data_IF_718442336654
#
_entry.id   IF_718442336654
#
_cell.length_a   1.000
_cell.length_b   1.000
_cell.length_c   1.000
_cell.angle_alpha   90.00
_cell.angle_beta   90.00
_cell.angle_gamma   90.00
#
_symmetry.space_group_name_H-M   'P 1'
#
loop_
_entity.id
_entity.type
_entity.pdbx_description
1 polymer ?
#
# COMPACT_ATOMS: atom_id res chain seq x y z
N UNK A 1 -11.87 20.41 -9.06
CA UNK A 1 -11.21 19.88 -7.22
C UNK A 1 -12.68 19.66 -6.79
N UNK A 2 -13.75 20.57 -6.73
CA UNK A 2 -15.06 20.17 -6.12
C UNK A 2 -15.63 18.78 -6.26
N UNK A 3 -15.63 18.17 -7.35
CA UNK A 3 -16.12 17.06 -7.83
C UNK A 3 -15.30 16.06 -7.22
N UNK A 4 -14.08 16.34 -7.30
CA UNK A 4 -13.16 15.14 -7.24
C UNK A 4 -13.04 15.27 -5.33
N UNK A 5 -13.21 16.36 -4.64
CA UNK A 5 -13.40 16.39 -3.09
C UNK A 5 -14.79 15.54 -2.90
N UNK A 6 -15.52 15.85 -3.57
CA UNK A 6 -17.14 14.93 -2.67
C UNK A 6 -16.92 13.28 -2.85
N UNK A 7 -16.27 12.93 -4.05
CA UNK A 7 -15.64 11.53 -4.93
C UNK A 7 -14.99 10.89 -3.29
N UNK A 8 -13.77 11.54 -2.68
CA UNK A 8 -13.00 11.16 -2.02
C UNK A 8 -14.18 11.61 -0.28
N UNK A 9 -14.90 12.38 -0.57
CA UNK A 9 -15.22 13.04 1.21
C UNK A 9 -15.76 11.64 1.92
N UNK A 10 -16.21 10.40 1.32
CA UNK A 10 -16.93 9.60 2.18
C UNK A 10 -16.16 8.69 2.76
N UNK A 11 -14.95 8.19 2.05
CA UNK A 11 -13.90 7.25 2.20
C UNK A 11 -13.07 7.90 3.82
N UNK A 12 -13.13 9.42 3.35
CA UNK A 12 -12.36 9.86 4.80
C UNK A 12 -12.92 10.48 5.40
N UNK A 13 -14.32 10.29 5.75
CA UNK A 13 -15.29 10.73 6.79
C UNK A 13 -15.47 9.21 7.79
N UNK A 14 -15.40 7.81 6.83
CA UNK A 14 -14.94 6.54 7.64
C UNK A 14 -13.86 6.50 8.73
N UNK A 15 -13.05 7.26 7.54
CA UNK A 15 -11.61 7.59 8.75
C UNK A 15 -11.46 8.20 9.68
N UNK A 16 -12.39 9.20 9.53
CA UNK A 16 -12.83 10.45 10.94
C UNK A 16 -13.53 9.70 11.48
N UNK A 17 -14.58 8.82 11.63
CA UNK A 17 -15.47 8.32 12.35
C UNK A 17 -14.33 6.89 13.58
N UNK A 18 -13.75 6.75 12.45
CA UNK A 18 -12.53 5.34 13.45
C UNK A 18 -11.94 6.21 14.54
N UNK A 19 -11.83 7.30 14.00
CA UNK A 19 -10.50 7.76 14.97
C UNK A 19 -11.60 8.92 15.68
N UNK A 20 -12.72 9.45 15.61
CA UNK A 20 -13.54 8.90 16.81
C UNK A 20 -14.18 8.62 17.85
N UNK A 21 -14.48 7.07 17.33
CA UNK A 21 -15.06 5.95 17.95
C UNK A 21 -13.64 5.55 18.80
N UNK A 22 -12.68 5.55 18.99
CA UNK A 22 -11.17 5.26 19.23
C UNK A 22 -11.29 5.95 20.76
N UNK A 23 -11.97 7.23 20.19
CA UNK A 23 -11.67 8.39 21.64
C UNK A 23 -13.11 8.24 22.64
N UNK A 24 -14.49 7.86 22.24
CA UNK A 24 -15.68 7.66 22.55
C UNK A 24 -16.18 6.31 23.37
N UNK A 25 -16.18 5.42 22.04
CA UNK A 25 -17.01 3.77 22.57
C UNK A 25 -16.10 2.93 22.03
N UNK A 26 -15.22 2.69 21.28
CA UNK A 26 -14.36 1.30 20.65
C UNK A 26 -13.28 1.30 21.62
N UNK A 27 -12.83 0.15 22.12
CA UNK A 27 -11.84 -0.47 22.49
C UNK A 27 -11.18 -0.97 21.73
N UNK A 28 -9.72 0.03 22.23
CA UNK A 28 -8.85 -0.13 21.23
C UNK A 28 -8.20 -1.67 20.82
N UNK A 29 -8.13 -2.37 21.93
CA UNK A 29 -8.24 -3.97 22.28
C UNK A 29 -8.64 -4.63 21.06
N UNK A 30 -9.97 -4.40 20.78
CA UNK A 30 -10.53 -4.52 19.70
C UNK A 30 -9.83 -4.89 18.21
N UNK A 31 -9.09 -3.63 18.47
CA UNK A 31 -8.38 -3.52 16.58
C UNK A 31 -8.18 -4.56 16.03
N UNK A 32 -6.89 -5.35 16.98
CA UNK A 32 -6.42 -6.65 16.36
C UNK A 32 -6.99 -7.65 15.58
N UNK A 33 -8.57 -7.97 16.25
CA UNK A 33 -9.52 -8.71 15.74
C UNK A 33 -9.77 -8.18 14.74
N UNK A 34 -10.48 -6.63 14.32
CA UNK A 34 -11.07 -6.62 13.60
C UNK A 34 -10.16 -6.15 12.14
N UNK A 35 -9.20 -5.58 12.22
CA UNK A 35 -7.59 -6.15 11.05
C UNK A 35 -7.74 -7.48 10.94
N UNK A 36 -7.79 -8.21 11.75
CA UNK A 36 -7.47 -9.86 10.98
C UNK A 36 -8.66 -10.50 10.44
N UNK A 37 -9.74 -10.00 10.68
CA UNK A 37 -11.25 -9.82 9.94
C UNK A 37 -11.30 -9.49 8.81
N UNK A 38 -10.63 -8.09 8.50
CA UNK A 38 -10.37 -7.74 7.34
C UNK A 38 -9.69 -7.92 6.26
N UNK A 39 -8.26 -8.64 6.73
CA UNK A 39 -7.24 -8.78 6.12
C UNK A 39 -7.04 -10.32 5.72
N UNK A 40 -7.98 -11.53 7.01
CA UNK A 40 -8.15 -12.85 6.14
C UNK A 40 -9.44 -12.90 5.79
N UNK A 41 -10.48 -12.06 5.65
CA UNK A 41 -11.31 -12.61 5.02
C UNK A 41 -12.21 -11.48 4.06
N UNK A 42 -12.44 -10.07 4.39
CA UNK A 42 -13.33 -8.94 3.97
C UNK A 42 -12.44 -9.13 2.89
N UNK A 43 -11.14 -8.60 3.04
CA UNK A 43 -10.67 -8.45 1.87
C UNK A 43 -9.60 -9.21 1.02
N UNK A 44 -9.88 -10.25 1.02
CA UNK A 44 -9.41 -11.62 0.54
C UNK A 44 -10.99 -12.11 -0.68
N UNK A 45 -11.91 -12.16 0.07
CA UNK A 45 -13.40 -11.83 -1.20
C UNK A 45 -13.20 -10.70 -2.06
N UNK A 46 -13.04 -10.02 -1.37
CA UNK A 46 -12.72 -8.52 -2.53
C UNK A 46 -12.65 -8.83 -3.72
N UNK A 47 -11.01 -9.25 -3.47
CA UNK A 47 -9.81 -9.06 -4.41
C UNK A 47 -9.82 -10.52 -5.26
N UNK A 48 -10.48 -11.58 -4.56
CA UNK A 48 -11.14 -12.65 -5.17
C UNK A 48 -11.80 -12.52 -6.44
N UNK A 49 -13.10 -11.74 -5.98
CA UNK A 49 -14.19 -11.34 -6.94
C UNK A 49 -13.59 -10.86 -8.07
N UNK A 50 -12.74 -9.52 -7.88
CA UNK A 50 -11.92 -8.20 -8.39
C UNK A 50 -11.37 -9.22 -9.73
N UNK A 51 -10.27 -10.06 -9.12
CA UNK A 51 -9.42 -10.79 -10.06
C UNK A 51 -10.61 -11.59 -10.99
N UNK A 52 -11.50 -12.63 -10.51
CA UNK A 52 -12.00 -13.46 -11.17
C UNK A 52 -12.90 -13.02 -12.44
N UNK A 53 -12.98 -11.32 -12.33
CA UNK A 53 -14.02 -10.42 -13.62
C UNK A 53 -12.93 -9.82 -14.51
N UNK A 54 -11.24 -10.06 -14.42
CA UNK A 54 -9.88 -9.59 -15.44
C UNK A 54 -9.37 -10.98 -16.00
N UNK A 55 -9.26 -10.36 -17.37
CA UNK A 55 -8.46 -11.37 -17.76
C UNK A 55 -6.82 -11.27 -17.58
N UNK A 56 -6.48 -12.42 -17.75
CA UNK A 56 -4.57 -12.23 -17.50
C UNK A 56 -3.61 -11.27 -18.59
N UNK A 57 -4.75 -11.04 -19.55
CA UNK A 57 -3.73 -10.45 -20.70
C UNK A 57 -3.74 -8.83 -20.19
N UNK A 58 -4.67 -8.11 -19.17
CA UNK A 58 -5.09 -6.98 -18.82
C UNK A 58 -3.86 -6.79 -17.66
N UNK A 59 -3.71 -7.70 -16.81
CA UNK A 59 -2.67 -7.77 -15.99
C UNK A 59 -1.17 -7.33 -15.96
N UNK A 60 -0.61 -8.18 -17.06
CA UNK A 60 0.78 -7.51 -17.37
C UNK A 60 1.02 -6.71 -18.50
N UNK A 61 0.91 -4.99 -17.50
CA UNK A 61 1.82 -3.72 -18.51
C UNK A 61 3.00 -3.65 -18.08
N UNK A 62 3.78 -4.12 -18.75
CA UNK A 62 5.26 -4.34 -18.66
C UNK A 62 6.03 -3.30 -18.82
N UNK A 63 5.17 -2.10 -19.69
CA UNK A 63 5.38 -0.53 -19.69
C UNK A 63 5.31 0.46 -18.13
N UNK A 64 3.82 -0.13 -18.31
CA UNK A 64 3.44 0.69 -16.42
C UNK A 64 4.26 0.04 -15.43
N UNK A 65 3.99 -1.21 -15.24
CA UNK A 65 5.18 -1.97 -14.59
C UNK A 65 6.51 -1.47 -14.09
N UNK A 66 7.01 -1.68 -15.20
CA UNK A 66 8.51 -0.73 -15.08
C UNK A 66 8.36 0.47 -14.78
N UNK A 67 7.38 1.67 -15.09
CA UNK A 67 7.48 2.67 -14.53
C UNK A 67 6.96 2.73 -13.09
N UNK A 68 5.95 2.43 -12.63
CA UNK A 68 5.95 2.04 -11.64
C UNK A 68 6.92 1.38 -10.71
N UNK A 69 8.35 0.43 -11.19
CA UNK A 69 9.13 0.47 -10.06
C UNK A 69 10.23 1.09 -10.28
N UNK A 70 10.60 1.51 -11.52
CA UNK A 70 11.34 3.12 -11.55
C UNK A 70 11.37 3.93 -10.87
N UNK A 71 9.73 4.41 -11.43
CA UNK A 71 9.39 5.80 -9.91
C UNK A 71 9.83 5.10 -8.71
N UNK A 72 9.20 4.00 -7.94
CA UNK A 72 9.47 3.50 -6.60
C UNK A 72 11.27 3.58 -6.29
N UNK A 73 12.11 3.31 -7.43
CA UNK A 73 13.20 2.77 -6.73
C UNK A 73 13.99 3.92 -6.91
N UNK A 74 13.80 5.25 -7.94
CA UNK A 74 14.34 6.32 -7.76
C UNK A 74 13.65 7.27 -6.55
N UNK A 75 12.39 7.03 -6.38
CA UNK A 75 12.02 7.83 -5.10
C UNK A 75 12.51 7.29 -3.62
N UNK A 76 12.95 5.73 -3.75
CA UNK A 76 13.49 5.22 -2.55
C UNK A 76 15.06 5.67 -2.60
N UNK A 77 15.30 5.61 -3.74
CA UNK A 77 17.43 6.14 -3.95
C UNK A 77 17.68 7.82 -3.32
N UNK A 78 16.47 8.70 -3.85
CA UNK A 78 16.68 9.97 -2.97
C UNK A 78 16.38 10.18 -1.45
N UNK A 79 14.73 9.30 -1.64
CA UNK A 79 14.76 8.94 -0.01
C UNK A 79 16.09 8.93 0.93
N UNK A 80 17.02 7.95 0.51
CA UNK A 80 17.85 7.53 1.32
C UNK A 80 19.61 8.00 1.46
N UNK A 81 19.51 8.59 0.23
CA UNK A 81 20.79 9.69 -0.32
C UNK A 81 20.28 11.40 0.75
N UNK A 82 18.90 11.79 0.76
CA UNK A 82 18.79 12.53 1.21
C UNK A 82 18.84 12.36 2.76
N UNK A 83 18.43 10.83 3.06
CA UNK A 83 18.48 10.54 5.17
C UNK A 83 20.46 10.48 5.38
N UNK A 84 20.87 9.92 4.26
CA UNK A 84 22.44 9.74 4.66
C UNK A 84 23.09 11.00 4.74
N UNK A 85 23.07 11.93 3.45
CA UNK A 85 23.61 13.30 3.60
C UNK A 85 23.08 14.78 4.71
N UNK A 86 21.38 14.71 4.42
CA UNK A 86 21.34 15.66 5.17
C UNK A 86 20.70 15.52 6.96
N UNK A 87 20.39 14.00 6.76
CA UNK A 87 19.88 13.60 7.94
C UNK A 87 21.22 12.76 8.93
N UNK A 88 22.18 12.85 8.06
CA UNK A 88 23.37 11.53 9.28
C UNK A 88 23.15 10.43 9.41
N UNK A 89 22.48 9.68 8.84
CA UNK A 89 22.10 8.54 9.53
C UNK A 89 23.20 7.47 8.45
N UNK A 90 24.01 6.50 9.11
CA UNK A 90 25.12 5.63 8.92
C UNK A 90 24.61 4.27 9.15
N UNK A 91 23.50 3.77 9.35
CA UNK A 91 23.11 2.07 9.50
C UNK A 91 22.54 2.13 7.72
N UNK A 92 23.31 1.25 7.55
CA UNK A 92 22.46 0.55 6.16
C UNK A 92 20.94 0.06 6.40
N UNK A 93 20.83 -0.94 7.30
CA UNK A 93 19.45 -1.18 7.26
C UNK A 93 18.69 -0.68 7.66
N UNK A 94 18.66 0.41 8.23
CA UNK A 94 17.70 2.28 8.89
C UNK A 94 17.44 2.83 7.42
N UNK A 95 18.64 2.93 6.71
CA UNK A 95 18.31 3.67 5.04
C UNK A 95 17.36 2.75 4.17
N UNK A 96 17.49 1.43 4.54
CA UNK A 96 16.52 0.53 3.89
C UNK A 96 15.10 0.54 4.79
N UNK A 97 15.31 1.35 5.38
CA UNK A 97 13.57 1.45 6.08
C UNK A 97 13.20 2.94 6.09
N UNK A 98 14.12 3.78 5.90
CA UNK A 98 13.38 5.10 5.36
C UNK A 98 13.38 5.07 3.94
N UNK A 99 13.84 4.43 2.90
CA UNK A 99 13.62 4.30 1.66
C UNK A 99 11.98 3.45 1.50
N UNK A 100 11.63 2.30 2.37
CA UNK A 100 10.35 1.94 2.34
C UNK A 100 9.58 2.91 2.55
N UNK A 101 9.92 3.15 4.10
CA UNK A 101 8.66 4.15 4.06
C UNK A 101 8.33 5.41 3.19
N UNK A 102 9.33 5.75 2.17
CA UNK A 102 9.09 6.76 1.11
C UNK A 102 8.31 6.12 0.23
N UNK A 103 8.44 4.76 0.10
CA UNK A 103 7.79 4.28 -1.36
C UNK A 103 6.29 3.21 -1.10
N UNK A 104 6.67 2.77 0.21
CA UNK A 104 5.37 1.07 0.34
C UNK A 104 4.01 2.57 0.60
N UNK A 105 3.20 2.11 -0.11
CA UNK A 105 1.59 3.07 0.33
C UNK A 105 0.56 1.92 0.57
N UNK A 106 -0.12 2.38 1.04
CA UNK A 106 -1.14 1.54 2.47
C UNK A 106 -2.60 1.26 1.38
N UNK A 107 -1.87 -0.03 0.14
CA UNK A 107 -2.68 -0.92 -0.55
C UNK A 107 -4.49 -1.31 0.12
N UNK A 108 -3.74 -2.02 1.10
CA UNK A 108 -4.95 -3.08 1.55
C UNK A 108 -5.68 -2.01 2.23
N UNK A 109 -5.28 -1.21 3.11
CA UNK A 109 -6.62 -0.77 3.71
C UNK A 109 -7.25 0.77 2.96
N UNK A 110 -6.60 1.36 1.92
CA UNK A 110 -6.71 2.61 1.32
C UNK A 110 -6.28 2.65 -0.15
N UNK A 111 -5.46 1.46 -0.76
CA UNK A 111 -5.69 1.98 -2.05
C UNK A 111 -6.93 1.16 -2.92
N UNK A 112 -6.96 -0.12 -2.35
CA UNK A 112 -8.08 -1.10 -2.39
C UNK A 112 -9.83 -0.27 -2.44
N UNK A 113 -9.47 0.46 -1.28
CA UNK A 113 -10.89 1.35 -1.40
C UNK A 113 -11.22 2.30 -2.18
N UNK A 114 -10.06 3.60 -2.41
CA UNK A 114 -10.17 4.37 -3.10
C UNK A 114 -9.74 3.90 -4.60
N UNK A 115 -9.29 3.08 -5.36
CA UNK A 115 -9.49 3.25 -6.84
C UNK A 115 -10.54 2.15 -6.95
N UNK A 116 -10.69 1.40 -6.64
CA UNK A 116 -11.95 0.62 -6.93
C UNK A 116 -13.41 1.44 -6.89
N UNK A 117 -13.35 2.55 -5.71
CA UNK A 117 -14.83 3.27 -5.70
C UNK A 117 -14.83 4.40 -6.77
N UNK A 118 -13.10 4.98 -6.84
CA UNK A 118 -12.61 6.05 -8.18
C UNK A 118 -13.66 5.75 -9.72
N UNK A 119 -12.46 4.53 -9.88
CA UNK A 119 -11.92 3.96 -11.17
C UNK A 119 -12.75 2.85 -11.35
N UNK A 120 -13.53 2.17 -10.52
CA UNK A 120 -14.09 0.61 -10.52
C UNK A 120 -13.07 -0.36 -10.32
N UNK A 121 -13.28 -1.74 -10.89
CA UNK A 121 -12.55 -2.98 -10.62
C UNK A 121 -11.50 -2.79 -11.65
N UNK A 122 -10.25 -2.68 -11.09
CA UNK A 122 -9.06 -2.87 -12.12
C UNK A 122 -7.94 -3.64 -12.53
N UNK A 123 -7.82 -4.04 -12.82
CA UNK A 123 -6.55 -5.01 -13.59
C UNK A 123 -5.70 -4.07 -13.48
N UNK A 124 -5.29 -2.81 -13.25
CA UNK A 124 -3.62 -2.37 -12.92
C UNK A 124 -3.32 -2.10 -11.26
N UNK A 125 -4.88 -2.08 -10.78
CA UNK A 125 -4.84 -2.00 -9.64
C UNK A 125 -4.88 -2.91 -8.33
N UNK A 126 -5.13 -4.36 -9.04
CA UNK A 126 -4.41 -5.26 -8.67
C UNK A 126 -3.08 -5.54 -8.73
N UNK A 127 -2.80 -5.72 -10.05
CA UNK A 127 -0.98 -5.89 -9.71
C UNK A 127 -0.37 -4.60 -9.85
N UNK A 128 -0.36 -3.32 -9.23
CA UNK A 128 0.12 -2.63 -8.93
C UNK A 128 0.46 -3.22 -7.04
N UNK A 129 -0.85 -3.38 -6.78
CA UNK A 129 -0.65 -3.82 -5.39
C UNK A 129 0.02 -5.13 -5.23
N UNK A 130 0.09 -5.81 -6.14
CA UNK A 130 1.27 -7.34 -6.60
C UNK A 130 2.75 -7.38 -6.62
N UNK A 131 2.76 -5.66 -7.26
CA UNK A 131 4.11 -5.45 -7.41
C UNK A 131 4.75 -4.95 -6.49
N UNK A 132 3.72 -4.36 -5.42
CA UNK A 132 4.19 -3.74 -4.49
C UNK A 132 4.45 -4.39 -3.48
N UNK A 133 4.05 -5.34 -3.39
CA UNK A 133 3.91 -6.20 -1.81
C UNK A 133 4.80 -7.19 -2.03
N UNK A 134 5.10 -7.66 -3.55
CA UNK A 134 6.52 -8.19 -3.95
C UNK A 134 7.85 -7.72 -4.11
N UNK A 135 7.86 -6.53 -4.90
CA UNK A 135 9.10 -5.93 -4.82
C UNK A 135 9.50 -5.22 -4.14
N UNK A 136 8.60 -4.29 -3.76
CA UNK A 136 8.76 -2.73 -2.26
C UNK A 136 9.04 -3.43 -1.29
N UNK A 137 8.10 -4.35 -0.95
CA UNK A 137 8.47 -5.32 1.04
C UNK A 137 9.08 -6.03 1.14
N UNK A 138 8.99 -7.31 -0.34
CA UNK A 138 9.97 -8.28 -0.29
C UNK A 138 11.01 -8.08 -0.45
N UNK A 139 11.37 -6.74 -1.33
CA UNK A 139 12.78 -6.39 -1.35
C UNK A 139 13.13 -6.04 -0.53
N UNK A 140 12.56 -4.81 0.42
CA UNK A 140 13.35 -4.34 1.49
C UNK A 140 13.32 -5.31 3.11
N UNK A 141 12.85 -6.31 2.66
CA UNK A 141 13.25 -7.30 3.72
C UNK A 141 14.34 -8.31 3.25
N UNK A 142 14.62 -8.44 1.98
CA UNK A 142 15.57 -9.49 1.38
C UNK A 142 16.70 -8.14 1.96
N UNK A 143 17.09 -7.05 1.31
CA UNK A 143 17.77 -5.80 1.90
C UNK A 143 18.30 -6.01 3.19
N UNK A 144 17.75 -5.85 3.95
CA UNK A 144 18.06 -6.01 5.73
C UNK A 144 18.17 -7.24 6.10
N UNK A 145 18.00 -8.44 5.60
CA UNK A 145 18.74 -9.47 5.97
C UNK A 145 20.20 -9.64 5.09
N UNK A 146 19.94 -9.60 4.17
CA UNK A 146 21.52 -9.01 3.38
C UNK A 146 22.37 -8.34 3.98
N UNK A 147 22.10 -7.62 4.72
CA UNK A 147 23.11 -6.47 5.66
C UNK A 147 23.30 -6.81 6.55
N UNK A 148 22.26 -7.88 7.01
CA UNK A 148 22.61 -8.27 8.44
C UNK A 148 23.40 -9.21 8.42
N UNK A 149 23.00 -10.33 7.70
CA UNK A 149 24.15 -11.64 7.69
C UNK A 149 25.59 -11.58 6.75
N UNK A 150 25.74 -10.73 5.54
CA UNK A 150 26.97 -10.76 4.95
C UNK A 150 26.41 -11.90 4.27
N UNK A 151 25.99 -12.56 4.41
CA UNK A 151 25.82 -13.68 3.12
C UNK A 151 24.27 -14.29 3.28
N UNK A 152 23.75 -14.08 2.33
CA UNK A 152 22.02 -15.34 1.93
C UNK A 152 22.22 -16.21 1.34
N UNK A 153 21.79 -17.43 2.15
CA UNK A 153 21.56 -18.62 1.45
C UNK A 153 20.18 -18.48 0.62
N UNK A 154 20.26 -19.66 -0.46
CA UNK A 154 18.69 -19.24 -1.01
C UNK A 154 17.71 -19.79 -0.59
N UNK A 155 17.93 -20.87 0.56
CA UNK A 155 16.57 -21.16 1.38
C UNK A 155 16.15 -19.82 2.59
N UNK A 156 16.91 -19.24 2.53
CA UNK A 156 16.50 -17.67 3.79
C UNK A 156 15.82 -16.75 2.48
N UNK A 157 16.24 -16.49 1.48
CA UNK A 157 15.62 -15.74 0.09
C UNK A 157 14.23 -16.39 0.34
N UNK A 158 13.86 -18.11 -0.05
CA UNK A 158 13.02 -19.04 -0.26
C UNK A 158 11.82 -18.68 0.98
N UNK A 159 12.65 -18.31 2.21
CA UNK A 159 11.64 -18.22 3.43
C UNK A 159 10.97 -17.37 3.57
N UNK A 160 11.82 -15.81 3.34
CA UNK A 160 11.37 -14.61 3.06
C UNK A 160 10.53 -14.27 1.95
N UNK A 161 10.46 -14.74 0.94
CA UNK A 161 9.35 -15.30 -0.20
C UNK A 161 7.92 -15.79 0.25
N UNK A 162 7.99 -16.92 0.76
CA UNK A 162 6.92 -17.51 1.21
C UNK A 162 6.58 -17.05 1.94
N UNK A 163 6.71 -16.59 3.03
CA UNK A 163 6.38 -15.66 4.36
C UNK A 163 6.12 -14.34 3.96
N UNK A 164 6.09 -13.70 3.11
CA UNK A 164 5.55 -12.59 2.78
C UNK A 164 4.84 -12.42 1.80
N UNK A 165 4.74 -13.63 0.71
CA UNK A 165 4.39 -13.76 -0.17
C UNK A 165 2.97 -14.95 -0.69
N UNK A 166 3.40 -15.93 -0.66
CA UNK A 166 2.86 -16.99 -0.80
C UNK A 166 1.64 -17.73 0.65
N UNK A 167 1.90 -17.07 1.78
CA UNK A 167 1.27 -16.89 2.48
C UNK A 167 0.08 -16.13 2.87
N UNK A 168 0.27 -15.10 1.97
CA UNK A 168 -0.40 -13.79 2.02
C UNK A 168 -1.99 -14.08 1.52
N UNK A 169 -2.84 -13.98 2.31
CA UNK A 169 -4.06 -14.32 2.11
C UNK A 169 -4.83 -13.20 0.60
N UNK A 170 -4.21 -12.07 1.19
CA UNK A 170 -4.35 -11.26 -0.10
C UNK A 170 -3.60 -11.99 -1.41
N UNK A 171 -2.69 -12.26 -1.36
CA UNK A 171 -2.27 -12.67 -2.50
C UNK A 171 -2.65 -13.81 -3.25
N UNK A 172 -2.54 -14.79 -2.01
CA UNK A 172 -3.52 -16.09 -2.28
C UNK A 172 -4.56 -16.15 -3.09
N UNK A 173 -5.89 -14.82 -2.94
CA UNK A 173 -6.93 -14.69 -3.08
C UNK A 173 -7.29 -14.56 -4.44
N UNK A 174 -6.42 -13.21 -4.73
CA UNK A 174 -5.88 -13.34 -6.10
C UNK A 174 -5.50 -14.17 -6.95
N UNK A 175 -4.66 -14.62 -6.53
CA UNK A 175 -4.09 -15.79 -7.56
C UNK A 175 -5.55 -16.59 -7.56
N UNK A 176 -5.99 -17.25 -7.01
CA UNK A 176 -7.39 -18.44 -7.06
C UNK A 176 -8.20 -17.51 -7.68
N UNK A 177 -8.59 -16.06 -7.75
CA UNK A 177 -9.51 -15.35 -8.17
C UNK A 177 -9.28 -15.44 -9.71
N UNK A 178 -7.79 -15.29 -10.20
CA UNK A 178 -6.95 -14.92 -11.45
C UNK A 178 -7.21 -16.75 -12.14
N UNK A 179 -7.13 -18.09 -11.47
CA UNK A 179 -7.11 -19.11 -11.74
C UNK A 179 -8.62 -19.40 -12.26
N UNK A 180 -10.02 -18.76 -11.43
CA UNK A 180 -11.01 -18.89 -11.89
C UNK A 180 -11.13 -18.30 -12.95
N UNK A 181 -10.78 -17.11 -13.01
CA UNK A 181 -10.93 -16.56 -14.39
C UNK A 181 -9.97 -17.46 -15.22
N UNK A 182 -9.04 -17.49 -15.64
CA UNK A 182 -8.60 -18.34 -16.21
C UNK A 182 -8.81 -19.49 -17.07
N UNK A 183 -9.43 -20.49 -16.03
CA UNK A 183 -10.40 -21.86 -16.44
C UNK A 183 -11.62 -21.32 -16.58
N UNK A 184 -12.19 -20.53 -16.75
CA UNK A 184 -13.60 -20.06 -16.79
C UNK A 184 -14.74 -21.01 -15.62
N UNK A 185 -13.56 -21.05 -14.34
CA UNK A 185 -14.23 -22.18 -12.92
C UNK A 185 -15.64 -20.63 -12.94
N UNK A 186 -16.79 -21.72 -13.24
CA UNK A 186 -17.98 -21.25 -12.27
C UNK A 186 -18.65 -21.70 -10.93
N UNK A 187 -18.32 -20.87 -10.02
CA UNK A 187 -18.42 -20.91 -8.53
C UNK A 187 -19.77 -21.33 -8.18
N UNK A 188 -19.93 -22.52 -7.36
CA UNK A 188 -21.25 -22.95 -6.89
C UNK A 188 -21.77 -21.63 -6.21
N UNK A 189 -23.53 -21.32 -6.74
CA UNK A 189 -23.95 -20.38 -5.83
C UNK A 189 -23.97 -19.70 -4.52
N UNK A 190 -23.97 -20.64 -3.41
CA UNK A 190 -24.03 -20.75 -2.12
C UNK A 190 -21.88 -19.98 -1.82
N UNK A 191 -21.39 -20.47 -2.57
CA UNK A 191 -20.33 -20.04 -2.28
C UNK A 191 -19.92 -17.88 -3.22
N UNK A 192 -20.23 -18.28 -3.97
CA UNK A 192 -20.35 -16.86 -4.57
C UNK A 192 -21.38 -15.78 -4.25
N UNK A 193 -22.38 -16.14 -3.58
CA UNK A 193 -23.32 -15.75 -2.92
C UNK A 193 -23.01 -14.77 -1.41
N UNK A 194 -21.78 -16.01 -1.03
CA UNK A 194 -21.05 -15.34 0.31
C UNK A 194 -19.53 -14.45 0.26
N UNK A 195 -19.19 -14.70 -0.75
CA UNK A 195 -17.96 -13.70 -1.15
C UNK A 195 -18.84 -12.42 -1.63
N UNK A 196 -20.04 -12.12 -2.69
CA UNK A 196 -20.51 -11.45 -2.87
C UNK A 196 -20.86 -10.35 -1.32
N UNK A 197 -21.41 -10.62 -0.41
CA UNK A 197 -22.23 -10.80 1.09
C UNK A 197 -20.73 -9.98 1.75
N UNK A 198 -19.20 -10.76 1.82
CA UNK A 198 -18.15 -10.47 2.68
C UNK A 198 -17.68 -9.06 1.73
N UNK A 199 -17.31 -9.53 0.75
CA UNK A 199 -16.53 -8.27 0.14
C UNK A 199 -16.75 -6.64 0.27
N UNK A 200 -17.90 -6.62 0.43
CA UNK A 200 -18.41 -5.03 0.74
C UNK A 200 -18.32 -5.17 1.83
N UNK A 201 -17.63 -5.38 2.74
CA UNK A 201 -17.10 -5.07 4.45
C UNK A 201 -16.18 -4.66 4.58
N UNK A 202 -15.24 -4.94 3.52
CA UNK A 202 -13.73 -4.56 3.31
C UNK A 202 -13.57 -3.56 3.06
N UNK A 203 -14.41 -2.71 2.19
CA UNK A 203 -13.31 -0.92 2.22
C UNK A 203 -13.61 -0.36 3.33
N UNK A 204 -15.48 -0.01 3.73
CA UNK A 204 -15.66 0.90 5.31
C UNK A 204 -14.87 0.38 6.41
N UNK A 205 -14.88 -1.32 6.87
CA UNK A 205 -14.21 -1.91 8.13
C UNK A 205 -12.75 -1.33 7.93
N UNK A 206 -11.91 -1.31 6.92
CA UNK A 206 -10.00 -1.26 6.56
C UNK A 206 -10.50 0.32 6.71
N UNK A 207 -11.15 1.30 6.08
CA UNK A 207 -11.14 2.66 6.42
C UNK A 207 -11.59 2.98 7.61
N UNK A 208 -12.17 2.67 8.36
CA UNK A 208 -12.56 2.67 9.95
C UNK A 208 -11.76 1.95 10.94
N UNK A 209 -10.80 1.43 10.73
CA UNK A 209 -9.96 0.51 11.31
C UNK A 209 -8.84 1.21 11.26
N UNK A 210 -8.28 1.49 9.70
CA UNK A 210 -7.78 2.89 9.82
C UNK A 210 -7.41 4.03 10.15
N UNK A 211 -8.46 4.76 10.64
CA UNK A 211 -8.70 5.76 11.06
C UNK A 211 -8.79 5.76 12.59
N UNK A 212 -9.34 4.36 13.48
CA UNK A 212 -9.11 4.22 14.62
C UNK A 212 -7.76 3.34 15.71
N UNK A 213 -7.21 3.24 14.17
CA UNK A 213 -5.36 3.02 14.33
C UNK A 213 -5.01 3.75 14.78
N UNK A 214 -4.82 5.37 14.32
CA UNK A 214 -4.62 6.28 14.33
C UNK A 214 -3.92 6.96 15.51
N UNK A 215 -2.80 6.84 16.06
CA UNK A 215 -1.92 7.62 17.26
C UNK A 215 -1.38 8.62 17.39
N UNK A 216 -0.98 9.57 17.73
CA UNK A 216 -0.09 10.23 18.18
C UNK A 216 0.90 9.83 19.58
N UNK A 217 2.12 9.54 18.87
CA UNK A 217 3.15 9.65 19.46
C UNK A 217 4.24 10.46 19.78
N UNK A 218 5.10 11.16 20.74
CA UNK A 218 5.93 11.99 20.97
C UNK A 218 6.62 11.52 19.78
N UNK A 219 7.29 12.53 19.35
CA UNK A 219 8.10 12.56 17.92
C UNK A 219 9.45 12.40 18.39
N UNK A 220 10.11 11.49 18.29
CA UNK A 220 11.84 10.95 18.58
C UNK A 220 12.99 11.31 17.81
N UNK A 221 12.10 11.22 16.13
CA UNK A 221 13.38 11.58 15.31
C UNK A 221 12.88 12.84 14.88
N UNK A 222 14.31 13.54 13.90
CA UNK A 222 13.99 15.06 13.99
C UNK A 222 12.68 15.58 12.58
N UNK A 223 12.02 16.37 13.41
CA UNK A 223 10.66 16.75 12.45
C UNK A 223 11.10 17.40 11.13
N UNK A 224 12.42 17.64 10.58
CA UNK A 224 12.76 18.00 9.48
C UNK A 224 13.26 16.83 8.65
N UNK A 225 13.43 15.61 9.28
CA UNK A 225 13.47 14.36 8.59
C UNK A 225 12.29 13.28 8.41
N UNK A 226 11.58 13.81 9.54
CA UNK A 226 9.84 13.38 9.06
C UNK A 226 9.55 14.25 8.09
N UNK A 227 9.44 14.85 8.12
CA UNK A 227 8.69 15.74 6.86
C UNK A 227 9.33 15.71 5.66
N UNK A 228 10.41 15.26 5.48
CA UNK A 228 11.29 15.10 4.54
C UNK A 228 10.87 13.33 3.89
N UNK A 229 10.70 12.59 4.70
CA UNK A 229 9.97 11.17 4.26
C UNK A 229 8.99 11.62 3.99
N UNK A 230 7.89 12.42 4.56
CA UNK A 230 6.16 12.63 3.97
C UNK A 230 6.33 13.06 2.84
N UNK A 231 7.47 14.32 2.27
CA UNK A 231 7.54 14.81 1.40
C UNK A 231 7.44 13.34 -0.12
N UNK A 232 8.72 12.77 0.23
CA UNK A 232 9.24 11.83 -0.21
C UNK A 232 8.06 11.03 -1.01
N UNK A 233 7.29 10.65 0.03
CA UNK A 233 5.97 9.57 0.18
C UNK A 233 4.72 10.40 -0.93
N UNK A 234 4.49 11.35 -0.25
CA UNK A 234 3.22 12.08 -0.88
C UNK A 234 3.08 12.78 -2.53
N UNK A 235 5.01 13.28 -2.30
CA UNK A 235 4.78 14.26 -3.37
C UNK A 235 5.46 13.78 -4.59
N UNK A 236 6.85 13.26 -4.10
CA UNK A 236 8.07 12.73 -4.71
C UNK A 236 7.59 11.26 -5.80
N UNK A 237 6.90 10.69 -4.66
CA UNK A 237 6.83 9.35 -5.58
C UNK A 237 5.70 9.33 -6.45
N UNK A 238 4.94 9.70 -6.63
CA UNK A 238 3.39 9.97 -7.81
C UNK A 238 4.15 10.94 -8.46
N UNK A 239 5.07 12.13 -8.51
CA UNK A 239 5.48 12.71 -9.11
C UNK A 239 6.57 11.82 -9.98
N UNK A 240 8.00 11.20 -9.58
CA UNK A 240 8.38 10.76 -10.03
C UNK A 240 8.01 9.42 -10.54
N UNK A 241 6.93 9.00 -10.49
CA UNK A 241 5.96 7.44 -11.00
C UNK A 241 5.25 8.45 -12.35
N UNK A 242 4.74 9.24 -12.12
CA UNK A 242 4.47 10.02 -13.51
C UNK A 242 5.33 10.71 -14.51
N UNK A 243 6.98 10.86 -14.02
CA UNK A 243 8.02 10.87 -15.01
C UNK A 243 7.56 9.25 -15.73
N UNK A 244 8.05 8.62 -14.77
CA UNK A 244 8.57 7.35 -15.62
C UNK A 244 7.80 7.03 -16.26
N UNK A 245 6.34 7.17 -16.18
CA UNK A 245 5.70 7.04 -17.34
C UNK A 245 5.62 7.14 -18.76
N UNK A 246 5.68 9.34 -18.30
CA UNK A 246 6.08 10.01 -19.33
C UNK A 246 7.36 9.44 -20.87
N UNK A 247 8.61 9.41 -19.30
CA UNK A 247 9.47 8.96 -20.65
C UNK A 247 9.85 7.57 -21.04
N UNK A 248 8.77 6.89 -21.14
CA UNK A 248 8.51 5.46 -21.14
C UNK A 248 7.75 5.52 -22.06
N UNK A 249 6.85 6.68 -22.25
CA UNK A 249 5.68 6.76 -23.76
C UNK A 249 4.63 5.78 -23.34
N UNK A 250 4.22 5.10 -21.92
CA UNK A 250 3.61 4.63 -21.41
C UNK A 250 1.57 5.57 -21.57
N UNK A 251 1.22 4.99 -22.84
CA UNK A 251 -0.14 5.82 -22.98
C UNK A 251 -1.51 5.30 -22.52
N UNK A 252 -1.59 3.71 -21.69
CA UNK A 252 -2.35 4.01 -21.07
C UNK A 252 -3.08 4.66 -20.08
N UNK A 253 -3.98 4.97 -19.98
CA UNK A 253 -4.61 5.87 -19.20
C UNK A 253 -5.00 5.35 -17.88
N UNK A 254 -5.04 4.04 -17.67
CA UNK A 254 -6.34 3.64 -16.55
C UNK A 254 -4.94 2.94 -15.93
N UNK A 255 -3.81 2.91 -16.19
CA UNK A 255 -2.70 2.50 -15.70
C UNK A 255 -2.59 3.66 -15.23
N UNK A 256 -1.80 4.83 -16.08
CA UNK A 256 -0.83 5.65 -15.20
C UNK A 256 -1.86 6.30 -14.50
N UNK A 257 -3.43 6.65 -14.05
CA UNK A 257 -3.91 7.33 -13.25
C UNK A 257 -4.02 6.25 -11.87
N UNK A 258 -4.30 4.97 -12.35
CA UNK A 258 -4.70 4.22 -10.95
C UNK A 258 -2.82 4.13 -10.33
N UNK A 259 -1.93 3.97 -10.96
CA UNK A 259 -0.48 3.50 -10.75
C UNK A 259 -0.01 4.82 -10.14
N UNK A 260 -0.22 6.22 -10.30
CA UNK A 260 0.21 7.54 -9.97
C UNK A 260 -0.66 7.60 -8.31
N UNK A 261 -1.83 6.85 -9.19
CA UNK A 261 -2.70 7.67 -7.30
C UNK A 261 -2.32 6.16 -6.42
N UNK A 262 -2.10 4.63 -6.58
CA UNK A 262 -2.02 4.47 -5.41
C UNK A 262 -0.26 4.80 -5.02
N UNK A 263 0.50 5.08 -5.64
CA UNK A 263 1.75 6.00 -5.43
C UNK A 263 1.90 7.39 -4.92
N UNK A 264 0.77 8.16 -4.85
CA UNK A 264 0.16 9.21 -3.79
C UNK A 264 -0.37 8.49 -2.17
N UNK A 265 -0.53 7.57 -2.34
CA UNK A 265 -1.33 7.34 -0.94
C UNK A 265 -0.17 7.48 0.22
N UNK A 266 -0.72 7.14 1.36
CA UNK A 266 -0.08 7.69 2.23
C UNK A 266 0.96 6.06 3.11
N UNK A 267 1.93 6.31 3.78
CA UNK A 267 2.81 5.44 4.06
C UNK A 267 1.87 3.92 4.69
N UNK A 268 2.47 2.56 4.00
CA UNK A 268 1.23 1.46 4.58
C UNK A 268 1.56 1.24 5.89
N UNK A 269 0.96 0.65 6.63
CA UNK A 269 0.95 0.15 7.58
C UNK A 269 2.03 -1.45 7.84
N UNK A 270 2.13 -1.68 6.96
CA UNK A 270 3.02 -2.64 6.71
C UNK A 270 4.21 -2.08 7.14
N UNK A 271 4.46 -1.03 6.44
CA UNK A 271 5.80 -0.83 6.74
C UNK A 271 6.50 -0.92 8.72
N UNK A 272 5.85 -0.34 9.17
CA UNK A 272 5.96 -0.26 10.94
C UNK A 272 5.62 -2.36 11.10
N UNK A 273 5.15 -2.78 10.44
CA UNK A 273 5.19 -4.14 10.73
C UNK A 273 6.52 -4.75 10.26
N UNK A 274 7.26 -4.61 9.55
CA UNK A 274 8.86 -4.55 9.28
C UNK A 274 9.59 -3.77 10.00
N UNK A 275 9.29 -2.27 10.17
CA UNK A 275 10.14 -1.73 11.31
C UNK A 275 10.18 -2.61 12.96
N UNK A 276 8.92 -2.96 13.19
CA UNK A 276 8.95 -3.67 14.14
C UNK A 276 9.59 -5.48 14.57
N UNK A 277 9.80 -6.04 13.16
CA UNK A 277 10.21 -7.79 13.24
C UNK A 277 11.63 -7.21 12.69
N UNK A 278 12.39 -5.94 12.60
CA UNK A 278 13.57 -6.07 12.49
C UNK A 278 14.27 -5.40 13.38
N UNK A 279 13.28 -4.72 14.22
CA UNK A 279 13.43 -4.01 15.43
C UNK A 279 14.31 -2.43 15.42
N UNK A 280 14.12 -1.74 14.11
CA UNK A 280 14.65 -0.99 13.03
C UNK A 280 13.87 0.28 13.04
N UNK A 281 13.91 1.46 13.38
CA UNK A 281 13.17 3.25 12.81
C UNK A 281 11.36 2.63 13.27
N UNK A 282 11.47 1.51 13.76
CA UNK A 282 9.64 1.75 14.77
C UNK A 282 8.74 2.71 14.84
N UNK A 283 9.37 3.55 16.00
CA UNK A 283 8.71 4.51 16.25
C UNK A 283 8.59 5.58 14.78
N UNK A 284 9.68 6.46 14.48
CA UNK A 284 9.68 6.82 12.85
C UNK A 284 8.69 6.61 12.11
N UNK A 285 8.57 5.33 11.95
CA UNK A 285 7.90 3.96 10.67
C UNK A 285 5.89 4.77 11.19
N UNK A 286 5.85 4.70 12.20
CA UNK A 286 4.28 4.34 12.80
C UNK A 286 4.09 5.95 12.92
N UNK A 287 4.98 6.78 13.33
CA UNK A 287 4.54 8.83 12.59
C UNK A 287 4.32 8.95 11.12
N UNK A 288 5.54 8.31 10.50
CA UNK A 288 5.35 8.74 8.91
C UNK A 288 4.10 7.83 8.76
N UNK A 289 3.07 6.77 9.09
CA UNK A 289 2.07 6.05 8.60
C UNK A 289 1.08 6.77 9.35
N UNK A 290 0.87 7.64 10.66
CA UNK A 290 0.21 8.56 11.13
C UNK A 290 0.14 10.03 10.07
N UNK A 291 1.38 10.29 10.65
CA UNK A 291 1.41 11.82 9.79
C UNK A 291 1.06 11.85 7.97
N UNK A 292 1.71 10.80 7.59
CA UNK A 292 1.00 10.73 5.71
C UNK A 292 0.06 10.29 5.77
N UNK A 293 -0.56 9.94 6.50
CA UNK A 293 -2.30 9.75 6.09
C UNK A 293 -3.31 10.70 6.40
N UNK A 294 -3.17 11.72 7.49
CA UNK A 294 -3.44 12.44 7.67
C UNK A 294 -3.34 13.53 6.90
N UNK A 295 -2.14 13.75 6.38
CA UNK A 295 -1.73 14.52 5.18
C UNK A 295 -1.91 13.94 3.68
N UNK A 296 -2.52 12.97 3.92
CA UNK A 296 -3.11 12.53 2.13
C UNK A 296 -4.23 12.83 2.07
N UNK A 297 -5.10 12.91 2.96
CA UNK A 297 -6.32 13.92 2.71
C UNK A 297 -6.45 14.93 1.84
N UNK A 298 -5.60 16.16 2.10
CA UNK A 298 -5.11 17.25 1.07
C UNK A 298 -4.25 16.26 -0.20
N UNK A 299 -2.96 15.69 0.17
CA UNK A 299 -2.36 15.23 -0.84
C UNK A 299 -2.95 14.45 -2.33
N UNK A 300 -3.75 13.41 -1.74
CA UNK A 300 -4.43 12.64 -2.32
C UNK A 300 -5.82 13.26 -3.21
N UNK A 301 -6.30 14.32 -2.47
CA UNK A 301 -7.44 15.02 -2.82
C UNK A 301 -6.62 16.16 -4.31
N UNK A 302 -5.57 16.92 -4.13
CA UNK A 302 -4.95 17.42 -5.04
C UNK A 302 -4.10 16.21 -6.10
N UNK A 303 -3.33 15.16 -6.25
CA UNK A 303 -3.62 14.61 -7.19
C UNK A 303 -4.85 13.80 -7.96
N UNK A 304 -5.60 13.23 -7.31
CA UNK A 304 -7.29 13.31 -7.96
C UNK A 304 -7.30 14.09 -8.91
N UNK A 305 -7.57 15.63 -8.17
CA UNK A 305 -7.94 16.59 -9.21
C UNK A 305 -7.01 17.29 -9.78
N UNK A 306 -6.07 16.22 -10.13
CA UNK A 306 -4.83 16.65 -11.32
C UNK A 306 -4.75 15.77 -12.13
N UNK A 307 -5.33 14.39 -11.96
CA UNK A 307 -5.18 12.88 -12.96
C UNK A 307 -7.21 13.01 -13.28
N UNK A 308 -7.96 13.48 -12.77
CA UNK A 308 -9.44 13.34 -13.17
C UNK A 308 -10.08 14.87 -13.28
#
# INVERSE_FOLDING_TARGET
>A
MTESLLAIIPLFSLIGLGYLARRTILDVTMLPALNLFVYYFAVPALLFNAARRQTLDNLFNWPALTAFVLGSLVTALVAVVGSRYFFKCQSAPELVMRGLNSVFANYAYMGIPLTFSLLGESAATISIILAGNLLVIGGAQLSIEALRQHSMSLRQIWTTLDRSLLRSPIFLSTVLGLLASGFNLDLPKVLNTSLDMLAPAAIPVALFCLGASLQFRQIQTSRAELSWLIAMKLIVHPALTCLAFYLLGVTDPAWLIVTVLLTALPTGALVHVVAMRYQLFEQASSQIVVFSTLISILSVSFWVSLML
#
